data_IF_557541959594
#
_entry.id   IF_557541959594
#
_cell.length_a   1.000
_cell.length_b   1.000
_cell.length_c   1.000
_cell.angle_alpha   90.00
_cell.angle_beta   90.00
_cell.angle_gamma   90.00
#
_symmetry.space_group_name_H-M   'P 1'
#
loop_
_entity.id
_entity.type
_entity.pdbx_description
1 polymer ?
#
# COMPACT_ATOMS: atom_id res chain seq x y z
N UNK A 1 -1.73 -13.59 -5.76
CA UNK A 1 -1.78 -12.50 -5.00
C UNK A 1 -3.37 -11.71 -4.22
N UNK A 2 -3.57 -11.52 -5.44
CA UNK A 2 -4.95 -10.32 -5.45
C UNK A 2 -5.97 -11.15 -4.26
N UNK A 3 -6.44 -12.42 -4.51
CA UNK A 3 -7.51 -13.00 -3.86
C UNK A 3 -6.95 -12.88 -2.13
N UNK A 4 -5.76 -13.19 -1.79
CA UNK A 4 -4.97 -13.06 -0.41
C UNK A 4 -5.48 -11.35 -0.08
N UNK A 5 -4.98 -10.91 -1.03
CA UNK A 5 -5.10 -9.13 -0.50
C UNK A 5 -6.25 -8.61 -0.44
N UNK A 6 -7.58 -8.97 -0.85
CA UNK A 6 -9.00 -8.65 -0.76
C UNK A 6 -9.34 -9.75 0.44
N UNK A 7 -9.22 -11.15 0.30
CA UNK A 7 -9.26 -11.25 2.09
C UNK A 7 -8.69 -10.76 2.75
N UNK A 8 -7.75 -10.05 3.53
CA UNK A 8 -6.70 -9.12 4.32
C UNK A 8 -7.88 -7.95 4.01
N UNK A 9 -7.91 -7.48 3.15
CA UNK A 9 -8.88 -5.99 2.87
C UNK A 9 -10.08 -6.06 3.84
N UNK A 10 -10.74 -7.51 3.49
CA UNK A 10 -12.36 -7.56 4.01
C UNK A 10 -12.07 -7.51 5.57
N UNK A 11 -11.25 -7.69 6.03
CA UNK A 11 -11.16 -8.20 7.75
C UNK A 11 -10.23 -6.79 8.43
N UNK A 12 -9.28 -6.16 7.47
CA UNK A 12 -8.99 -4.86 8.04
C UNK A 12 -7.69 -5.38 8.60
N UNK A 13 -7.12 -6.66 8.04
CA UNK A 13 -6.06 -7.43 8.30
C UNK A 13 -4.50 -6.39 8.43
N UNK A 14 -3.65 -6.46 9.80
CA UNK A 14 -2.66 -5.66 10.36
C UNK A 14 -1.84 -6.55 9.98
N UNK A 15 -0.57 -6.85 8.92
CA UNK A 15 0.42 -7.98 8.97
C UNK A 15 1.29 -6.55 8.07
N UNK A 16 2.34 -7.47 7.80
CA UNK A 16 3.79 -6.92 7.44
C UNK A 16 3.57 -7.77 5.87
N UNK A 17 2.74 -8.86 5.42
CA UNK A 17 2.89 -9.07 4.08
C UNK A 17 3.05 -8.09 2.93
N UNK A 18 2.15 -7.19 3.18
CA UNK A 18 1.84 -6.17 1.73
C UNK A 18 3.40 -5.70 1.71
N UNK A 19 4.25 -5.05 2.97
CA UNK A 19 5.60 -4.74 3.07
C UNK A 19 6.53 -6.05 2.14
N UNK A 20 6.48 -6.46 2.77
CA UNK A 20 7.06 -8.02 2.77
C UNK A 20 7.09 -8.71 0.80
N UNK A 21 5.96 -8.52 0.43
CA UNK A 21 5.61 -8.62 -1.03
C UNK A 21 6.44 -8.06 -1.70
N UNK A 22 5.98 -6.52 -1.31
CA UNK A 22 6.65 -5.35 -2.45
C UNK A 22 8.16 -5.54 -2.50
N UNK A 23 9.10 -6.22 -1.12
CA UNK A 23 10.26 -6.35 -1.02
C UNK A 23 10.33 -6.99 -2.11
N UNK A 24 10.04 -8.53 -1.71
CA UNK A 24 10.48 -9.77 -2.67
C UNK A 24 10.14 -9.24 -4.14
N UNK A 25 8.87 -8.60 -4.49
CA UNK A 25 9.15 -8.03 -6.09
C UNK A 25 10.30 -6.86 -7.03
N UNK A 26 10.84 -6.26 -5.84
CA UNK A 26 11.50 -5.40 -6.48
C UNK A 26 12.57 -6.38 -6.13
N UNK A 27 13.40 -7.37 -5.27
CA UNK A 27 14.15 -8.12 -5.61
C UNK A 27 13.93 -8.90 -6.52
N UNK A 28 12.92 -9.64 -7.23
CA UNK A 28 12.63 -10.41 -8.34
C UNK A 28 13.10 -9.63 -9.66
N UNK A 29 12.87 -7.94 -9.59
CA UNK A 29 13.00 -7.57 -10.64
C UNK A 29 14.07 -7.10 -10.89
N UNK A 30 14.86 -6.36 -10.07
CA UNK A 30 15.66 -5.47 -9.96
C UNK A 30 17.70 -6.37 -9.16
N UNK A 31 16.90 -7.45 -8.27
CA UNK A 31 17.97 -8.13 -7.79
C UNK A 31 19.04 -9.04 -8.83
N UNK A 32 20.23 -8.85 -8.25
CA UNK A 32 21.34 -9.85 -8.91
C UNK A 32 20.61 -11.50 -8.47
N UNK A 33 21.26 -12.53 -8.98
CA UNK A 33 20.93 -14.17 -8.74
C UNK A 33 21.03 -14.34 -7.76
N UNK A 34 22.29 -13.75 -7.05
CA UNK A 34 22.94 -13.98 -5.54
C UNK A 34 22.40 -13.36 -4.44
N UNK A 35 21.86 -12.14 -5.04
CA UNK A 35 20.63 -11.48 -4.20
C UNK A 35 19.35 -12.39 -3.96
N UNK A 36 18.89 -12.90 -4.80
CA UNK A 36 18.15 -13.83 -5.20
C UNK A 36 17.86 -14.53 -4.90
N UNK A 37 18.94 -15.65 -4.78
CA UNK A 37 19.39 -16.76 -4.31
C UNK A 37 19.57 -16.70 -2.77
N UNK A 38 19.58 -15.45 -2.24
CA UNK A 38 20.29 -15.22 -0.93
C UNK A 38 18.59 -14.99 -0.21
N UNK A 39 18.01 -14.02 -0.92
CA UNK A 39 17.26 -13.12 0.37
C UNK A 39 15.66 -13.90 -0.19
N UNK A 40 15.16 -14.41 -1.31
CA UNK A 40 14.04 -14.80 -1.68
C UNK A 40 13.19 -16.06 -1.14
N UNK A 41 14.38 -17.52 -0.66
CA UNK A 41 13.99 -18.14 0.45
C UNK A 41 13.98 -17.90 1.39
N UNK A 42 14.45 -16.76 1.95
CA UNK A 42 14.37 -15.96 3.56
C UNK A 42 13.08 -15.70 3.71
N UNK A 43 12.71 -14.82 2.56
CA UNK A 43 11.42 -14.14 2.96
C UNK A 43 10.33 -15.35 2.47
N UNK A 44 10.35 -16.30 1.79
CA UNK A 44 9.79 -17.56 1.81
C UNK A 44 9.52 -18.62 3.16
N UNK A 45 10.51 -18.23 3.89
CA UNK A 45 10.40 -18.73 5.14
C UNK A 45 9.92 -17.75 6.13
N UNK A 46 9.49 -16.62 5.88
CA UNK A 46 8.95 -15.66 7.14
C UNK A 46 9.87 -14.56 7.24
N UNK A 47 10.87 -14.30 7.05
CA UNK A 47 11.73 -12.92 6.60
C UNK A 47 10.73 -12.30 6.24
N UNK A 48 10.73 -11.18 7.26
CA UNK A 48 9.97 -9.94 7.42
C UNK A 48 10.83 -8.84 6.11
N UNK A 49 10.47 -8.42 5.52
CA UNK A 49 11.25 -7.34 4.61
C UNK A 49 10.14 -6.06 4.21
N UNK A 50 10.92 -4.83 4.88
CA UNK A 50 10.42 -3.67 4.26
C UNK A 50 10.75 -2.78 3.21
N UNK A 51 9.94 -2.08 2.30
CA UNK A 51 10.80 -1.06 1.21
C UNK A 51 10.52 0.59 2.08
N UNK A 52 11.43 0.97 2.04
CA UNK A 52 11.55 2.58 2.12
C UNK A 52 12.02 3.64 1.21
N UNK A 53 11.23 3.70 0.72
CA UNK A 53 11.26 4.66 -0.54
C UNK A 53 10.74 6.30 -0.33
N UNK A 54 9.93 6.21 0.29
CA UNK A 54 9.17 7.62 0.69
C UNK A 54 10.06 8.75 1.43
N UNK A 55 9.93 10.12 1.22
CA UNK A 55 11.06 11.23 2.34
C UNK A 55 10.32 11.99 2.58
N UNK A 56 9.49 12.71 1.45
CA UNK A 56 8.67 13.60 1.72
C UNK A 56 7.26 13.51 2.39
N UNK A 57 6.01 14.26 2.78
CA UNK A 57 4.93 14.28 3.05
C UNK A 57 5.04 14.06 1.32
N UNK A 58 3.82 14.00 1.23
CA UNK A 58 2.80 13.77 0.10
C UNK A 58 3.82 14.07 -1.38
N UNK A 59 4.44 13.72 -1.99
CA UNK A 59 5.61 13.68 -2.57
C UNK A 59 5.09 12.48 -3.11
N UNK A 60 4.97 12.07 -4.34
CA UNK A 60 4.43 10.50 -4.82
C UNK A 60 5.51 10.04 -5.82
N UNK A 61 6.39 11.32 -6.35
CA UNK A 61 7.16 10.78 -7.37
C UNK A 61 8.49 10.17 -6.74
N UNK A 62 8.19 8.67 -6.86
CA UNK A 62 9.26 8.12 -6.55
C UNK A 62 11.06 8.00 -6.93
N UNK A 63 10.97 9.21 -8.08
CA UNK A 63 12.52 9.53 -8.64
C UNK A 63 13.19 11.08 -7.83
N UNK A 64 11.91 11.22 -6.96
CA UNK A 64 12.23 12.19 -6.23
C UNK A 64 12.90 11.89 -4.63
N UNK A 65 14.02 11.93 -4.60
CA UNK A 65 15.31 10.75 -3.93
C UNK A 65 16.24 11.92 -3.28
N UNK A 66 16.08 12.29 -1.99
CA UNK A 66 17.39 12.61 -1.14
C UNK A 66 18.10 11.94 -0.77
N UNK A 67 17.91 10.65 -0.26
CA UNK A 67 18.89 10.06 0.34
C UNK A 67 19.97 9.50 -0.19
N UNK A 68 21.86 9.43 0.08
CA UNK A 68 22.66 8.80 -0.81
C UNK A 68 23.77 8.05 -0.09
N UNK A 69 24.24 7.41 -0.90
CA UNK A 69 24.90 6.52 -1.23
C UNK A 69 26.67 7.19 -1.42
N UNK A 70 27.49 7.48 -0.33
CA UNK A 70 28.21 8.12 -0.08
C UNK A 70 29.90 6.84 -0.09
N UNK A 71 30.81 6.74 -1.28
CA UNK A 71 31.87 5.77 -0.75
C UNK A 71 32.95 5.94 -0.01
N UNK A 72 33.29 5.00 0.70
CA UNK A 72 33.83 4.94 1.68
C UNK A 72 35.32 4.70 1.46
N UNK A 73 36.64 5.23 2.17
CA UNK A 73 38.00 4.51 1.85
C UNK A 73 38.24 2.86 2.05
N UNK A 74 37.40 2.41 2.62
CA UNK A 74 37.31 0.98 2.81
C UNK A 74 36.67 0.08 1.27
N UNK A 75 36.23 0.85 0.48
CA UNK A 75 35.42 0.20 -1.01
C UNK A 75 34.31 -0.18 -0.36
N UNK A 76 33.78 0.27 0.54
CA UNK A 76 31.94 -0.07 0.83
C UNK A 76 31.23 1.37 0.58
N UNK A 77 29.82 1.30 0.78
CA UNK A 77 29.11 2.46 1.03
C UNK A 77 28.67 2.89 2.29
N UNK A 78 28.63 4.00 2.36
CA UNK A 78 27.63 5.12 3.71
C UNK A 78 26.30 5.48 2.85
N UNK A 79 25.40 4.74 3.85
CA UNK A 79 24.01 5.48 3.32
C UNK A 79 23.65 6.42 4.36
N UNK A 80 23.15 7.51 3.72
CA UNK A 80 22.51 8.84 4.35
C UNK A 80 21.59 9.25 4.24
N UNK A 81 19.99 9.70 5.19
CA UNK A 81 19.13 9.93 4.79
C UNK A 81 17.87 9.44 5.67
N UNK A 82 16.50 10.04 5.44
CA UNK A 82 15.79 10.08 6.65
C UNK A 82 14.38 9.28 5.02
N UNK A 83 13.83 8.23 5.10
CA UNK A 83 12.80 7.45 4.90
C UNK A 83 11.26 7.77 5.71
N UNK A 84 10.27 8.26 5.31
CA UNK A 84 9.07 8.24 6.11
C UNK A 84 7.91 7.18 5.41
N UNK A 85 7.24 6.87 6.47
CA UNK A 85 5.65 6.50 6.45
C UNK A 85 6.39 4.60 5.92
N UNK A 86 7.35 4.13 6.64
CA UNK A 86 7.94 3.00 5.95
C UNK A 86 7.26 2.06 6.97
N UNK A 87 6.33 1.01 6.34
CA UNK A 87 5.80 0.02 6.84
C UNK A 87 6.14 -1.15 7.88
N UNK A 88 5.88 -1.00 8.59
CA UNK A 88 6.37 -2.44 9.87
C UNK A 88 7.80 -2.73 9.78
N UNK A 89 8.82 -1.00 9.79
CA UNK A 89 9.79 -0.97 9.94
C UNK A 89 10.69 -1.89 11.53
N UNK A 90 9.76 -1.66 12.48
CA UNK A 90 10.26 -1.99 13.88
C UNK A 90 10.22 -3.81 13.85
N UNK A 91 9.74 -3.93 12.89
CA UNK A 91 9.65 -5.88 12.93
C UNK A 91 9.89 -6.28 11.58
N UNK A 92 10.85 -5.35 10.59
CA UNK A 92 11.44 -6.01 9.81
C UNK A 92 13.16 -6.28 10.00
N UNK A 93 13.30 -7.16 9.25
CA UNK A 93 14.70 -8.30 9.48
C UNK A 93 15.65 -7.23 7.99
N UNK A 94 15.38 -6.81 7.11
CA UNK A 94 15.57 -6.43 5.77
C UNK A 94 14.83 -5.18 5.56
N UNK A 95 15.71 -4.26 4.83
CA UNK A 95 14.86 -2.96 4.00
C UNK A 95 15.78 -3.12 2.83
N UNK A 96 14.87 -2.69 1.53
CA UNK A 96 15.03 -2.29 0.24
C UNK A 96 14.86 -0.65 0.26
N UNK A 97 16.11 0.01 0.21
CA UNK A 97 15.76 1.45 0.51
C UNK A 97 16.43 1.94 -0.93
N UNK A 98 15.57 3.20 -1.21
CA UNK A 98 15.76 4.12 -2.45
C UNK A 98 17.10 4.91 -1.94
N UNK A 99 17.83 5.12 -2.73
CA UNK A 99 19.05 5.85 -2.91
C UNK A 99 19.54 6.78 -3.69
N UNK A 100 20.83 7.56 -4.38
CA UNK A 100 21.02 8.21 -4.95
C UNK A 100 22.41 7.54 -5.10
N UNK A 101 23.19 6.88 -6.20
CA UNK A 101 24.92 6.93 -5.78
C UNK A 101 25.14 7.61 -6.99
N UNK A 102 26.01 8.73 -6.64
CA UNK A 102 26.86 9.08 -7.81
C UNK A 102 25.53 10.02 -8.98
N UNK A 103 25.00 10.66 -8.24
CA UNK A 103 23.50 11.01 -8.66
C UNK A 103 22.30 10.15 -9.46
N UNK A 104 22.85 9.10 -9.39
CA UNK A 104 21.66 7.83 -10.15
C UNK A 104 21.13 7.33 -9.00
N UNK A 105 19.65 7.17 -8.97
CA UNK A 105 18.99 6.16 -8.19
C UNK A 105 19.28 5.32 -8.28
N UNK A 106 19.68 4.55 -6.98
CA UNK A 106 19.65 2.71 -6.52
C UNK A 106 18.49 2.31 -5.58
N UNK A 107 18.74 0.89 -5.89
CA UNK A 107 18.10 0.07 -4.17
C UNK A 107 18.93 -0.42 -4.01
N UNK A 108 19.10 -0.44 -2.28
CA UNK A 108 19.90 -0.99 -1.46
C UNK A 108 19.39 -2.00 -0.35
N UNK A 109 19.91 -2.97 -0.28
CA UNK A 109 19.71 -3.56 1.06
C UNK A 109 20.52 -3.47 2.37
N UNK A 110 20.17 -3.36 2.95
CA UNK A 110 20.12 -2.97 4.52
C UNK A 110 19.51 -3.68 5.41
N UNK A 111 20.32 -4.52 6.00
CA UNK A 111 20.14 -5.48 7.63
C UNK A 111 19.61 -4.35 8.32
N UNK A 112 18.90 -4.68 8.92
CA UNK A 112 17.85 -3.85 10.70
C UNK A 112 19.18 -4.01 11.50
N UNK A 113 20.00 -5.20 11.46
CA UNK A 113 21.19 -5.50 12.59
C UNK A 113 22.36 -4.23 12.49
N UNK A 114 21.82 -3.69 11.14
CA UNK A 114 23.20 -2.61 11.15
C UNK A 114 22.31 -0.82 11.75
N UNK A 115 20.89 -1.04 12.00
CA UNK A 115 20.28 -0.37 12.57
C UNK A 115 20.02 -0.13 14.04
N UNK A 116 20.40 1.67 14.57
CA UNK A 116 19.72 1.17 16.19
C UNK A 116 18.34 1.84 16.71
N UNK A 117 17.75 0.89 17.23
CA UNK A 117 16.48 1.38 17.79
C UNK A 117 16.10 2.91 17.89
N UNK A 118 16.93 3.60 18.12
CA UNK A 118 17.24 5.28 18.25
C UNK A 118 16.67 6.01 16.32
N UNK A 119 17.20 5.03 15.39
CA UNK A 119 16.44 5.68 14.12
C UNK A 119 15.32 5.52 13.80
N UNK A 120 14.38 4.61 14.84
CA UNK A 120 12.88 4.57 14.39
C UNK A 120 12.22 5.35 15.07
N UNK A 121 10.95 6.30 14.30
CA UNK A 121 9.95 7.07 15.14
C UNK A 121 9.24 6.73 14.77
N UNK A 122 8.43 6.13 15.33
CA UNK A 122 6.75 5.43 14.78
C UNK A 122 5.70 6.49 14.42
N UNK A 123 5.35 6.36 13.45
CA UNK A 123 4.54 8.33 13.02
C UNK A 123 3.40 7.67 13.52
N UNK A 124 2.58 8.33 13.65
CA UNK A 124 0.89 8.40 14.10
C UNK A 124 0.19 8.58 12.62
N UNK A 125 -0.43 7.53 12.22
CA UNK A 125 -0.98 7.65 10.41
C UNK A 125 -2.48 7.67 10.88
N UNK A 126 -3.45 7.88 10.03
CA UNK A 126 -5.08 8.15 9.79
C UNK A 126 -5.48 6.50 10.33
N UNK A 127 -4.70 5.23 9.86
CA UNK A 127 -5.09 4.19 10.17
C UNK A 127 -4.26 3.49 11.60
N UNK A 128 -4.53 3.69 12.53
CA UNK A 128 -3.72 3.20 13.40
C UNK A 128 -3.93 1.94 13.45
N UNK A 129 -4.68 0.86 12.75
CA UNK A 129 -4.33 -0.18 12.45
C UNK A 129 -2.70 -0.52 12.03
N UNK A 130 -2.41 -0.11 11.33
CA UNK A 130 -1.35 0.53 10.24
C UNK A 130 0.22 0.78 11.36
N UNK A 131 1.21 0.38 11.34
CA UNK A 131 2.49 0.38 11.56
C UNK A 131 3.10 1.17 10.99
N UNK A 132 3.25 1.88 10.94
CA UNK A 132 4.25 3.60 9.98
C UNK A 132 5.14 3.82 10.51
N UNK A 133 6.66 4.04 10.14
CA UNK A 133 7.54 4.62 10.74
C UNK A 133 8.58 5.25 9.87
N UNK A 134 9.19 6.51 10.52
CA UNK A 134 10.08 7.18 10.26
C UNK A 134 11.91 6.78 10.41
N UNK A 135 12.22 6.15 9.27
CA UNK A 135 13.21 5.32 10.00
C UNK A 135 14.59 6.34 8.93
N UNK A 136 15.58 6.57 10.46
CA UNK A 136 17.16 7.70 10.01
C UNK A 136 17.97 7.10 9.50
N UNK A 137 18.47 6.61 8.33
CA UNK A 137 19.96 6.26 8.27
C UNK A 137 21.03 6.96 8.23
N UNK A 138 21.91 7.00 9.09
CA UNK A 138 23.33 7.88 9.50
C UNK A 138 24.70 7.15 8.88
N UNK A 139 24.98 7.26 8.30
CA UNK A 139 26.08 6.93 7.15
C UNK A 139 26.63 5.11 7.73
N UNK A 140 24.96 4.42 7.65
CA UNK A 140 24.64 3.16 7.56
C UNK A 140 25.37 2.40 6.59
N UNK A 141 26.65 1.47 7.03
CA UNK A 141 27.44 0.32 5.73
C UNK A 141 26.60 -0.13 5.23
N UNK A 142 26.90 -0.02 3.78
CA UNK A 142 26.01 -1.13 2.51
C UNK A 142 27.39 -1.16 1.82
N UNK A 143 27.57 -2.55 1.74
CA UNK A 143 28.54 -3.87 1.02
C UNK A 143 27.95 -3.04 -0.55
N UNK A 144 28.70 -3.03 -1.48
CA UNK A 144 28.99 -3.16 -2.78
C UNK A 144 27.79 -4.67 -3.34
N UNK A 145 27.97 -5.48 -2.90
CA UNK A 145 26.83 -6.46 -3.64
C UNK A 145 25.90 -6.48 -2.82
N UNK A 146 25.49 -5.36 -2.33
CA UNK A 146 24.13 -4.88 -1.59
C UNK A 146 23.35 -3.98 -1.81
N UNK A 147 24.04 -3.28 -3.27
CA UNK A 147 23.62 -2.49 -4.24
C UNK A 147 23.05 -3.17 -5.52
N UNK A 148 21.68 -3.06 -5.26
CA UNK A 148 20.62 -3.79 -6.63
C UNK A 148 21.25 -3.50 -7.95
N UNK A 149 22.09 -4.17 -8.57
CA UNK A 149 22.27 -3.81 -10.28
C UNK A 149 21.44 -3.06 -11.37
N UNK A 150 19.66 -3.16 -11.14
CA UNK A 150 18.73 -2.09 -11.72
C UNK A 150 18.03 -1.48 -10.42
N UNK A 151 17.30 -0.06 -10.86
CA UNK A 151 16.49 0.04 -10.13
C UNK A 151 15.12 0.62 -11.19
N UNK A 152 14.41 0.07 -10.99
CA UNK A 152 13.13 0.48 -11.77
C UNK A 152 12.09 0.47 -10.88
N UNK A 153 11.63 2.02 -10.99
CA UNK A 153 10.54 2.21 -9.93
C UNK A 153 8.67 1.68 -10.67
N UNK A 154 8.87 1.89 -11.75
CA UNK A 154 7.49 1.55 -12.29
C UNK A 154 6.83 -0.02 -12.26
N UNK A 155 7.71 -0.64 -11.96
CA UNK A 155 7.37 -1.77 -11.98
C UNK A 155 6.82 -2.15 -9.97
N UNK A 156 7.61 -1.43 -9.24
CA UNK A 156 7.73 -1.55 -7.88
C UNK A 156 5.99 -0.81 -8.07
N UNK A 157 5.94 0.54 -8.16
CA UNK A 157 4.46 1.40 -8.48
C UNK A 157 3.61 0.71 -8.87
N UNK A 158 3.46 -0.24 -9.98
CA UNK A 158 2.53 -0.91 -10.42
C UNK A 158 1.82 -1.66 -9.77
N UNK A 159 3.05 -3.13 -9.56
CA UNK A 159 2.58 -3.81 -8.17
C UNK A 159 1.84 -3.53 -6.66
N UNK A 160 2.65 -2.14 -6.62
CA UNK A 160 2.19 -1.92 -5.01
C UNK A 160 0.65 -0.86 -5.12
N UNK A 161 0.31 -0.38 -6.37
CA UNK A 161 -1.45 -0.34 -6.34
C UNK A 161 -1.77 -1.02 -6.98
N UNK A 162 -1.53 -1.97 -7.08
CA UNK A 162 -2.37 -3.22 -7.87
C UNK A 162 -2.84 -4.30 -6.48
N UNK A 163 -2.05 -4.34 -5.34
CA UNK A 163 -1.80 -5.13 -4.14
C UNK A 163 -2.65 -4.26 -3.66
N UNK A 164 -2.89 -2.97 -3.06
CA UNK A 164 -3.50 -1.96 -2.42
C UNK A 164 -4.88 -1.67 -2.92
N UNK A 165 -4.74 -1.78 -4.23
CA UNK A 165 -6.20 -2.10 -4.82
C UNK A 165 -7.15 -3.01 -4.77
N UNK A 166 -6.74 -4.40 -4.41
CA UNK A 166 -6.98 -5.58 -4.27
C UNK A 166 -7.44 -5.13 -2.68
N UNK A 167 -6.51 -5.30 -1.76
CA UNK A 167 -6.97 -4.76 -0.09
C UNK A 167 -8.13 -3.66 -0.11
N UNK A 168 -8.60 -2.37 -0.89
CA UNK A 168 -9.42 -1.73 -1.15
C UNK A 168 -10.63 -2.60 -1.57
N UNK A 169 -10.53 -3.41 -2.58
CA UNK A 169 -11.47 -4.27 -3.03
C UNK A 169 -12.33 -4.72 -1.37
N UNK A 170 -11.65 -5.49 -0.91
CA UNK A 170 -11.72 -6.30 0.17
C UNK A 170 -12.33 -5.24 1.21
N UNK A 171 -12.01 -4.65 1.41
CA UNK A 171 -12.62 -3.78 2.78
C UNK A 171 -13.71 -2.65 2.21
N UNK A 172 -14.25 -2.59 1.21
CA UNK A 172 -14.87 -2.10 0.44
C UNK A 172 -16.48 -3.04 0.66
N UNK A 173 -16.02 -4.45 0.17
CA UNK A 173 -17.00 -6.05 0.77
C UNK A 173 -16.90 -5.65 2.91
N UNK A 174 -15.91 -5.55 3.06
CA UNK A 174 -15.87 -5.62 4.05
C UNK A 174 -17.16 -4.35 5.29
N UNK A 175 -16.95 -3.05 4.34
CA UNK A 175 -17.89 -2.08 5.25
C UNK A 175 -19.15 -2.88 4.83
N UNK A 176 -19.69 -2.78 3.72
CA UNK A 176 -20.80 -3.19 3.30
C UNK A 176 -21.51 -4.49 3.89
N UNK A 177 -20.44 -5.03 4.58
CA UNK A 177 -21.16 -6.13 5.06
C UNK A 177 -21.76 -5.59 6.95
N UNK A 178 -20.85 -4.92 6.95
CA UNK A 178 -20.77 -4.19 8.50
C UNK A 178 -22.31 -3.19 8.71
N UNK A 179 -22.23 -2.27 7.49
CA UNK A 179 -23.98 -1.77 7.09
C UNK A 179 -24.98 -2.84 6.95
N UNK A 180 -24.80 -3.62 6.43
CA UNK A 180 -26.05 -4.69 5.95
C UNK A 180 -26.61 -5.08 7.33
N UNK A 181 -25.62 -5.39 8.35
CA UNK A 181 -25.81 -6.34 8.84
C UNK A 181 -26.82 -5.33 10.41
N UNK A 182 -25.69 -4.11 10.37
CA UNK A 182 -26.15 -3.09 11.40
C UNK A 182 -28.12 -2.46 10.64
N UNK A 183 -27.76 -2.51 9.36
CA UNK A 183 -29.29 -1.78 8.73
C UNK A 183 -30.79 -2.86 9.20
N UNK A 184 -29.91 -4.17 9.17
CA UNK A 184 -31.06 -5.34 9.69
C UNK A 184 -31.16 -5.71 11.11
N UNK A 185 -30.31 -4.70 12.16
CA UNK A 185 -30.45 -5.03 13.32
C UNK A 185 -30.94 -3.86 13.93
N UNK A 186 -30.45 -2.45 13.59
CA UNK A 186 -31.28 -1.18 14.40
C UNK A 186 -32.07 -1.60 14.14
N UNK A 187 -33.40 -0.86 15.17
CA UNK A 187 -34.79 -0.26 14.85
C UNK A 187 -34.67 1.47 15.56
N UNK A 188 -35.51 1.95 14.54
CA UNK A 188 -35.85 3.31 14.88
C UNK A 188 -37.57 3.23 14.39
N UNK A 189 -38.48 4.43 15.21
CA UNK A 189 -39.56 4.51 14.52
C UNK A 189 -40.70 2.85 14.84
N UNK A 190 -40.21 2.40 15.29
CA UNK A 190 -40.68 0.96 15.11
C UNK A 190 -40.55 0.00 14.49
N UNK A 191 -39.52 0.49 13.28
CA UNK A 191 -39.25 -0.22 11.98
C UNK A 191 -37.76 -0.80 12.22
N UNK A 192 -37.62 -1.60 11.20
CA UNK A 192 -35.90 -1.87 11.09
C UNK A 192 -35.28 -0.67 10.26
N UNK A 193 -34.15 -0.22 10.30
CA UNK A 193 -33.79 1.33 9.74
C UNK A 193 -33.38 0.98 7.82
N UNK A 194 -32.85 -0.45 7.83
CA UNK A 194 -32.90 -1.12 6.78
C UNK A 194 -34.00 -0.98 5.74
N UNK A 195 -35.40 -1.15 6.52
CA UNK A 195 -36.89 -0.97 5.58
C UNK A 195 -36.68 0.76 5.02
N UNK A 196 -36.36 1.59 5.10
CA UNK A 196 -36.21 3.34 4.75
C UNK A 196 -35.17 3.09 3.43
N UNK A 197 -35.83 3.77 2.37
CA UNK A 197 -35.63 3.98 0.86
C UNK A 197 -34.14 4.72 1.23
N UNK A 198 -34.55 6.11 2.00
CA UNK A 198 -33.30 6.88 2.07
C UNK A 198 -31.76 5.82 2.53
N UNK A 199 -31.97 4.62 3.00
CA UNK A 199 -30.67 3.86 3.74
C UNK A 199 -30.21 2.97 2.65
N UNK A 200 -31.65 2.03 1.95
CA UNK A 200 -31.65 0.86 0.86
C UNK A 200 -30.95 1.76 -0.42
N UNK A 201 -31.10 2.68 -1.01
CA UNK A 201 -30.68 3.11 -2.10
C UNK A 201 -29.45 3.50 -2.03
N UNK A 202 -28.83 4.14 -1.27
CA UNK A 202 -27.07 4.13 -0.96
C UNK A 202 -26.25 3.10 -0.56
N UNK A 203 -27.12 1.75 0.13
CA UNK A 203 -26.60 0.26 0.03
C UNK A 203 -26.33 -0.44 -1.40
N UNK A 204 -27.36 0.05 -2.05
CA UNK A 204 -26.78 -0.71 -3.37
C UNK A 204 -26.71 0.06 -4.37
N UNK A 205 -25.71 1.44 -4.03
CA UNK A 205 -25.15 1.85 -4.51
C UNK A 205 -23.22 1.34 -3.82
N UNK A 206 -23.30 1.18 -2.84
CA UNK A 206 -22.38 0.85 -2.35
C UNK A 206 -21.66 -1.03 -2.93
N UNK A 207 -22.94 -1.61 -3.07
CA UNK A 207 -22.98 -2.67 -3.74
C UNK A 207 -22.47 -2.53 -4.72
N UNK A 208 -22.77 -1.63 -5.76
CA UNK A 208 -22.65 -1.23 -7.40
C UNK A 208 -21.33 -0.68 -7.21
N UNK A 209 -20.82 -0.19 -6.85
CA UNK A 209 -19.03 0.42 -6.22
C UNK A 209 -18.47 -0.98 -5.96
N UNK A 210 -18.66 -1.93 -4.82
CA UNK A 210 -17.68 -3.25 -4.82
C UNK A 210 -17.71 -3.38 -6.32
N UNK A 211 -18.74 -4.56 -6.64
CA UNK A 211 -18.68 -5.04 -8.11
C UNK A 211 -17.87 -4.36 -9.17
N UNK A 212 -18.16 -3.54 -8.81
CA UNK A 212 -17.22 -2.63 -10.14
C UNK A 212 -15.91 -2.15 -9.57
N UNK A 213 -15.86 -1.93 -8.19
CA UNK A 213 -13.80 -2.14 -8.19
C UNK A 213 -13.19 -3.58 -8.35
N UNK A 214 -13.68 -4.38 -7.33
CA UNK A 214 -13.98 -6.03 -7.79
C UNK A 214 -13.41 -5.98 -9.37
N UNK A 215 -14.18 -6.11 -10.24
CA UNK A 215 -14.03 -6.62 -11.87
C UNK A 215 -13.18 -5.31 -12.31
N UNK A 216 -12.58 -4.50 -11.41
CA UNK A 216 -11.68 -3.73 -12.29
C UNK A 216 -10.37 -3.72 -11.45
N UNK A 217 -10.17 -4.51 -10.50
CA UNK A 217 -8.94 -5.40 -9.97
C UNK A 217 -8.58 -6.15 -10.47
N UNK A 218 -9.76 -7.32 -10.93
CA UNK A 218 -9.60 -8.64 -11.48
C UNK A 218 -9.30 -8.33 -13.06
N UNK A 219 -9.55 -7.42 -13.97
CA UNK A 219 -9.65 -7.14 -15.08
C UNK A 219 -7.70 -6.97 -15.14
N UNK A 220 -7.48 -5.85 -14.15
CA UNK A 220 -6.07 -5.55 -14.27
C UNK A 220 -5.12 -6.92 -13.73
N UNK A 221 -5.47 -7.67 -12.59
CA UNK A 221 -4.55 -9.07 -12.26
C UNK A 221 -4.54 -9.68 -13.81
N UNK A 222 -5.81 -9.77 -14.10
CA UNK A 222 -5.84 -10.30 -15.69
C UNK A 222 -4.75 -10.50 -16.56
N UNK A 223 -4.93 -8.69 -16.70
CA UNK A 223 -3.71 -8.04 -18.00
C UNK A 223 -2.35 -8.19 -17.86
N UNK A 224 -2.09 -8.29 -16.62
CA UNK A 224 -0.70 -8.20 -15.84
C UNK A 224 -0.19 -9.73 -15.94
N UNK A 225 -1.19 -10.87 -15.78
CA UNK A 225 -0.81 -12.46 -15.73
C UNK A 225 -0.40 -12.71 -17.42
N UNK A 226 -1.57 -12.41 -18.42
CA UNK A 226 -1.40 -12.16 -19.73
C UNK A 226 -0.34 -11.74 -20.16
N UNK A 227 0.46 -11.02 -19.92
CA UNK A 227 1.78 -10.36 -20.30
C UNK A 227 0.85 -9.44 -21.57
N UNK A 228 0.14 -8.30 -21.55
CA UNK A 228 -0.56 -7.70 -22.10
C UNK A 228 0.73 -6.42 -22.51
N UNK A 229 0.14 -5.86 -23.39
CA UNK A 229 1.32 -4.01 -23.33
C UNK A 229 1.83 -3.44 -21.82
N UNK A 230 2.30 -3.01 -21.55
CA UNK A 230 3.25 -2.09 -20.81
C UNK A 230 1.61 -0.93 -20.41
N UNK A 231 1.49 -0.82 -21.21
CA UNK A 231 0.69 0.62 -21.51
C UNK A 231 -0.72 0.18 -21.31
N UNK A 232 -1.00 -1.13 -21.65
CA UNK A 232 -2.78 -1.65 -21.31
C UNK A 232 -2.84 -1.98 -19.87
N UNK A 233 -1.58 -2.67 -19.40
CA UNK A 233 -1.65 -3.32 -17.87
C UNK A 233 -1.36 -2.31 -16.85
N UNK A 234 -0.17 -0.52 -17.39
CA UNK A 234 -0.67 0.32 -16.67
C UNK A 234 -1.92 0.88 -16.68
N UNK A 235 -2.43 1.32 -17.69
CA UNK A 235 -4.18 1.54 -17.51
C UNK A 235 -4.73 1.07 -16.72
N UNK A 236 -5.13 -0.27 -16.76
CA UNK A 236 -5.64 -1.07 -16.09
C UNK A 236 -5.79 -1.30 -14.77
N UNK A 237 -4.61 -0.90 -14.02
CA UNK A 237 -3.87 -0.57 -12.87
C UNK A 237 -4.32 0.27 -12.04
N UNK A 238 -4.05 1.22 -12.74
CA UNK A 238 -4.39 3.02 -12.61
C UNK A 238 -5.62 2.94 -12.54
N UNK A 239 -6.72 2.69 -13.48
CA UNK A 239 -7.82 2.61 -13.15
C UNK A 239 -8.58 1.86 -12.32
N UNK A 240 -8.14 0.58 -11.72
CA UNK A 240 -8.46 -0.23 -10.83
C UNK A 240 -8.05 1.05 -9.09
N UNK A 241 -6.82 1.26 -9.38
CA UNK A 241 -6.80 2.15 -8.31
C UNK A 241 -7.16 3.55 -8.00
N UNK A 242 -7.70 4.43 -8.73
CA UNK A 242 -8.91 5.58 -9.04
C UNK A 242 -10.11 4.94 -8.43
N UNK A 243 -10.88 3.99 -9.43
CA UNK A 243 -12.24 3.43 -8.47
C UNK A 243 -12.01 3.08 -7.59
N UNK A 244 -10.96 2.18 -6.71
CA UNK A 244 -11.04 1.21 -5.66
C UNK A 244 -10.91 2.62 -4.80
N UNK A 245 -10.07 3.63 -4.92
CA UNK A 245 -9.95 4.83 -3.81
C UNK A 245 -11.31 5.73 -3.93
N UNK A 246 -11.56 5.75 -4.88
CA UNK A 246 -13.16 6.72 -4.58
C UNK A 246 -13.95 6.11 -3.87
N UNK A 247 -14.65 4.64 -4.48
CA UNK A 247 -15.94 4.16 -4.06
C UNK A 247 -15.08 3.47 -2.58
N UNK A 248 -14.01 3.18 -1.95
CA UNK A 248 -13.83 2.37 -0.86
C UNK A 248 -14.12 3.94 0.43
N UNK A 249 -13.79 4.95 0.01
CA UNK A 249 -13.75 6.50 0.76
C UNK A 249 -15.48 6.35 0.75
N UNK A 250 -15.90 6.38 -0.12
CA UNK A 250 -17.05 7.33 -0.36
C UNK A 250 -18.20 6.04 0.93
N UNK A 251 -17.71 4.34 0.71
CA UNK A 251 -18.03 3.57 1.30
C UNK A 251 -18.34 3.45 2.89
N UNK A 252 -16.70 4.12 2.67
CA UNK A 252 -16.12 3.90 4.95
C UNK A 252 -17.35 5.49 5.17
N UNK A 253 -17.75 6.47 4.22
CA UNK A 253 -17.95 7.52 4.80
C UNK A 253 -19.87 7.62 5.07
N UNK A 254 -20.18 6.56 4.18
CA UNK A 254 -21.76 6.06 4.45
C UNK A 254 -21.81 4.73 5.43
N UNK A 255 -20.91 4.46 5.50
CA UNK A 255 -20.67 3.30 6.95
C UNK A 255 -20.50 4.49 8.21
N UNK A 256 -20.17 5.07 8.56
CA UNK A 256 -20.04 5.88 9.63
C UNK A 256 -21.63 6.43 9.57
N UNK A 257 -21.94 7.25 8.34
CA UNK A 257 -23.57 8.27 8.78
C UNK A 257 -24.31 7.33 9.05
N UNK A 258 -24.73 5.39 8.21
CA UNK A 258 -25.60 5.05 8.63
C UNK A 258 -25.56 4.43 9.55
N UNK A 259 -24.42 4.39 10.90
CA UNK A 259 -24.64 3.85 11.89
C UNK A 259 -24.72 5.15 12.73
N UNK A 260 -24.75 6.51 12.49
CA UNK A 260 -25.31 7.87 12.76
C UNK A 260 -24.27 8.36 14.39
N UNK A 261 -24.45 8.57 15.64
CA UNK A 261 -23.20 8.75 16.39
C UNK A 261 -22.65 7.71 17.32
N UNK A 262 -23.13 6.54 17.07
CA UNK A 262 -21.96 5.31 17.17
C UNK A 262 -21.32 5.51 16.23
N UNK A 263 -21.19 5.76 14.87
CA UNK A 263 -20.38 5.04 13.64
C UNK A 263 -18.93 5.89 13.98
N UNK A 264 -19.04 6.64 14.54
CA UNK A 264 -17.70 7.71 14.71
C UNK A 264 -16.97 7.09 16.29
N UNK A 265 -17.09 6.00 16.90
CA UNK A 265 -17.05 6.01 18.04
C UNK A 265 -16.06 4.30 17.86
N UNK A 266 -15.14 4.61 18.98
CA UNK A 266 -14.42 3.27 18.98
C UNK A 266 -14.90 1.90 19.11
N UNK A 267 -16.23 2.05 19.58
CA UNK A 267 -16.93 0.93 19.39
C UNK A 267 -17.26 0.14 18.42
N UNK A 268 -17.36 1.18 17.19
CA UNK A 268 -17.99 0.87 15.90
C UNK A 268 -16.84 0.20 14.85
N UNK A 269 -16.35 -0.73 14.16
CA UNK A 269 -15.86 -1.14 13.31
C UNK A 269 -15.97 0.26 11.85
N UNK A 270 -17.26 0.35 12.09
CA UNK A 270 -18.04 1.59 10.48
C UNK A 270 -15.89 2.14 10.61
N UNK A 271 -15.48 2.78 11.48
CA UNK A 271 -14.99 4.08 11.22
C UNK A 271 -13.23 3.79 11.26
N UNK A 272 -12.99 2.25 11.14
CA UNK A 272 -11.55 1.32 10.80
C UNK A 272 -11.65 1.26 9.26
N UNK A 273 -13.02 1.23 8.56
CA UNK A 273 -13.20 1.14 7.36
C UNK A 273 -12.70 2.48 6.70
N UNK A 274 -13.08 3.63 7.21
CA UNK A 274 -13.03 4.74 6.97
C UNK A 274 -11.45 5.11 6.85
N UNK A 275 -10.74 4.53 8.00
CA UNK A 275 -9.57 5.29 8.36
C UNK A 275 -8.39 4.25 7.37
N UNK A 276 -8.92 3.12 7.32
CA UNK A 276 -8.33 2.55 6.04
C UNK A 276 -8.67 2.66 4.41
N UNK A 277 -9.82 2.84 4.06
CA UNK A 277 -10.02 3.42 2.94
C UNK A 277 -8.97 5.09 2.63
N UNK A 278 -8.93 6.21 3.81
CA UNK A 278 -8.40 7.20 3.44
C UNK A 278 -6.39 6.69 3.54
N UNK A 279 -5.90 5.94 4.56
CA UNK A 279 -4.91 5.79 3.84
C UNK A 279 -4.43 5.27 2.76
N UNK A 280 -5.38 4.33 2.27
CA UNK A 280 -5.10 3.35 1.35
C UNK A 280 -4.98 4.63 -0.30
N UNK A 281 -5.86 5.19 -0.26
CA UNK A 281 -6.25 6.52 -0.88
C UNK A 281 -5.20 6.93 -1.56
N UNK A 282 -4.16 7.63 -0.36
CA UNK A 282 -3.11 8.47 -0.75
C UNK A 282 -1.96 7.71 -0.94
N UNK A 283 -1.97 6.50 -0.96
CA UNK A 283 -0.82 5.36 -1.15
C UNK A 283 -0.57 5.68 -2.60
N UNK A 284 1.06 5.70 -2.82
CA UNK A 284 1.43 6.27 -4.50
C UNK A 284 0.41 6.85 -5.51
N UNK A 285 -0.03 8.15 -4.78
CA UNK A 285 -0.98 8.91 -5.31
C UNK A 285 -2.86 8.38 -5.13
N UNK A 286 -3.39 9.67 -5.28
CA UNK A 286 -4.78 9.83 -5.22
C UNK A 286 -5.48 9.71 -6.47
N UNK A 287 -7.09 9.63 -6.29
CA UNK A 287 -7.80 9.44 -7.76
C UNK A 287 -7.65 10.35 -8.72
N UNK A 288 -7.22 11.84 -7.97
CA UNK A 288 -6.78 13.06 -9.65
C UNK A 288 -5.74 12.57 -9.76
N UNK A 289 -4.28 12.61 -9.37
CA UNK A 289 -3.11 12.37 -9.62
C UNK A 289 -3.17 10.92 -10.29
N UNK A 290 -4.18 10.00 -10.06
CA UNK A 290 -3.82 8.81 -10.89
C UNK A 290 -4.65 9.18 -12.47
N UNK A 291 -5.72 9.61 -12.36
CA UNK A 291 -6.64 10.29 -13.29
C UNK A 291 -5.61 11.05 -14.43
N UNK A 292 -5.03 11.89 -13.73
CA UNK A 292 -3.60 13.09 -14.40
C UNK A 292 -2.74 12.03 -15.17
N UNK A 293 -2.26 10.96 -14.48
CA UNK A 293 -1.05 9.83 -15.33
C UNK A 293 -2.23 9.01 -16.56
N UNK A 294 -3.19 8.43 -16.07
CA UNK A 294 -3.80 7.74 -17.32
C UNK A 294 -4.32 9.15 -18.23
N UNK A 295 -4.57 9.82 -18.16
CA UNK A 295 -4.64 11.23 -19.04
C UNK A 295 -3.43 11.12 -20.37
N UNK A 296 -1.86 11.29 -19.49
CA UNK A 296 -0.93 11.33 -20.59
C UNK A 296 -0.74 9.83 -21.23
N UNK A 297 -1.16 8.74 -20.44
CA UNK A 297 -1.25 7.23 -21.88
C UNK A 297 -2.30 7.22 -22.94
N UNK A 298 -3.01 8.25 -22.89
CA UNK A 298 -4.27 7.91 -23.89
C UNK A 298 -3.76 9.68 -24.93
N UNK A 299 -3.49 10.59 -24.94
CA UNK A 299 -3.50 11.70 -25.40
C UNK A 299 -1.63 11.77 -25.52
#
# INVERSE_FOLDING_TARGET
AVPIFEAMGRQLMDTPLLATTLAAQVLIQDGSDNQKSTWLPKISAGTIAAVAYQENDGNWDLGAIDAWLTRTGSGEFALSGTKVLVPDAAVAEVFIVSARLQGKPVWCLVSSESLESSQFERETVIDETRHSYCVQFSDVAVSPDDVLPLCQFHPFEMASMMLIAAEMSGGLAGVLEVVVDYLNTRKQFDKLIGSYQALKHPTVDMLLGSELVRSTVYHAATAWRENESASAVETAIRMAKCCASEQFSEAGDRGIQFHGGFGFTYDCDAQLFLRRALWSQYQLGDERYQRQKLGGLFF
#
